data_IF_247334801699
#
_entry.id   IF_247334801699
#
_cell.length_a   1.000
_cell.length_b   1.000
_cell.length_c   1.000
_cell.angle_alpha   90.00
_cell.angle_beta   90.00
_cell.angle_gamma   90.00
#
_symmetry.space_group_name_H-M   'P 1'
#
loop_
_entity.id
_entity.type
_entity.pdbx_description
1 polymer ?
#
# COMPACT_ATOMS: atom_id res chain seq x y z
N UNK A 1 -6.16 -23.52 -7.14
CA UNK A 1 -5.91 -21.92 -8.00
C UNK A 1 -6.31 -21.11 -6.48
N UNK A 2 -4.89 -20.63 -5.79
CA UNK A 2 -4.74 -20.15 -4.66
C UNK A 2 -6.20 -18.79 -4.42
N UNK A 3 -6.75 -18.41 -3.40
CA UNK A 3 -7.40 -17.02 -3.84
C UNK A 3 -6.31 -16.00 -3.47
N UNK A 4 -6.40 -14.95 -4.49
CA UNK A 4 -6.04 -13.79 -4.28
C UNK A 4 -6.17 -13.38 -3.22
N UNK A 5 -4.90 -12.82 -2.56
CA UNK A 5 -5.46 -12.27 -1.33
C UNK A 5 -4.69 -10.66 -1.15
N UNK A 6 -5.25 -9.42 -0.96
CA UNK A 6 -4.38 -8.51 -0.46
C UNK A 6 -4.24 -8.08 1.47
N UNK A 7 -3.25 -7.43 1.85
CA UNK A 7 -2.84 -7.16 3.09
C UNK A 7 -3.18 -5.72 3.02
N UNK A 8 -4.08 -4.86 3.88
CA UNK A 8 -4.22 -3.88 3.97
C UNK A 8 -4.66 -3.16 5.37
N UNK A 9 -4.32 -2.20 5.43
CA UNK A 9 -4.60 -1.12 6.44
C UNK A 9 -6.13 -0.41 6.28
N UNK A 10 -6.94 -1.26 7.41
CA UNK A 10 -8.42 -0.94 6.78
C UNK A 10 -8.65 0.16 8.46
N UNK A 11 -9.85 0.53 8.48
CA UNK A 11 -10.48 1.56 10.03
C UNK A 11 -10.42 -0.04 11.07
N UNK A 12 -10.47 -1.12 10.53
CA UNK A 12 -10.74 -2.19 11.96
C UNK A 12 -8.99 -2.25 12.02
N UNK A 13 -8.10 -1.91 11.31
CA UNK A 13 -6.60 -2.27 11.30
C UNK A 13 -6.09 -3.07 9.82
N UNK A 14 -4.64 -3.43 10.57
CA UNK A 14 -4.42 -4.09 9.23
C UNK A 14 -5.31 -5.71 8.81
N UNK A 15 -4.96 -6.31 8.13
CA UNK A 15 -6.24 -7.14 7.72
C UNK A 15 -5.98 -8.07 6.11
N UNK A 16 -6.38 -9.23 6.07
CA UNK A 16 -6.43 -9.90 4.96
C UNK A 16 -7.48 -9.90 4.28
N UNK A 17 -8.12 -9.25 3.41
CA UNK A 17 -9.05 -9.17 2.16
C UNK A 17 -8.72 -10.85 0.99
N UNK A 18 -10.20 -10.77 0.50
CA UNK A 18 -9.76 -11.18 -0.67
C UNK A 18 -9.68 -9.87 -1.54
N UNK A 19 -8.35 -10.16 -2.59
CA UNK A 19 -8.38 -9.03 -3.77
C UNK A 19 -9.28 -8.75 -4.63
N UNK A 20 -10.50 -10.08 -4.62
CA UNK A 20 -11.79 -9.71 -5.76
C UNK A 20 -12.61 -8.60 -5.12
N UNK A 21 -12.54 -7.94 -3.42
CA UNK A 21 -13.47 -6.96 -3.69
C UNK A 21 -13.15 -5.51 -4.53
N UNK A 22 -12.15 -5.52 -5.14
CA UNK A 22 -11.86 -3.82 -5.74
C UNK A 22 -12.50 -4.35 -7.04
N UNK A 23 -13.60 -5.84 -7.48
CA UNK A 23 -14.35 -5.15 -8.83
C UNK A 23 -15.90 -4.68 -7.97
N UNK A 24 -15.74 -4.42 -7.05
CA UNK A 24 -16.97 -3.80 -6.54
C UNK A 24 -16.63 -2.44 -6.54
N UNK A 25 -15.61 -1.64 -6.75
CA UNK A 25 -14.91 -0.14 -6.91
C UNK A 25 -15.85 0.03 -8.19
N UNK A 26 -15.82 1.27 -7.81
CA UNK A 26 -16.35 2.22 -9.39
C UNK A 26 -15.16 2.32 -10.22
N UNK A 27 -13.78 2.79 -10.15
CA UNK A 27 -12.84 2.69 -10.08
C UNK A 27 -11.52 2.05 -9.54
N UNK A 28 -11.20 1.37 -10.23
CA UNK A 28 -9.47 0.86 -9.20
C UNK A 28 -8.11 0.99 -10.32
N UNK A 29 -7.02 0.89 -9.70
CA UNK A 29 -5.72 0.34 -10.35
C UNK A 29 -5.05 -0.65 -9.96
N UNK A 30 -4.26 -1.39 -10.29
CA UNK A 30 -3.29 -2.56 -10.08
C UNK A 30 -2.03 -1.45 -10.02
N UNK A 31 -0.84 -1.13 -9.46
CA UNK A 31 0.58 -0.66 -9.46
C UNK A 31 1.68 -1.97 -9.12
N UNK A 32 2.41 -1.90 -10.03
CA UNK A 32 3.22 -2.87 -9.11
C UNK A 32 5.12 -1.90 -9.10
N UNK A 33 5.21 -2.12 -8.14
CA UNK A 33 6.96 -1.66 -7.87
C UNK A 33 7.87 -2.50 -8.68
N UNK A 34 8.70 -1.66 -9.09
CA UNK A 34 10.11 -2.27 -9.76
C UNK A 34 11.13 -2.55 -8.63
N UNK A 35 10.86 -3.87 -8.50
CA UNK A 35 11.62 -4.43 -7.45
C UNK A 35 11.74 -5.90 -8.02
N UNK A 36 13.16 -6.42 -7.52
CA UNK A 36 13.22 -8.07 -7.84
C UNK A 36 12.36 -8.73 -6.94
N UNK A 37 11.67 -9.87 -7.52
CA UNK A 37 11.05 -11.20 -6.73
C UNK A 37 11.17 -11.09 -5.13
N UNK A 38 12.63 -11.47 -4.67
CA UNK A 38 13.05 -11.84 -3.54
C UNK A 38 11.90 -10.13 -2.55
N UNK A 39 12.77 -9.23 -2.98
CA UNK A 39 12.06 -8.11 -2.30
C UNK A 39 10.80 -8.28 -2.38
N UNK A 40 9.52 -8.18 -3.16
CA UNK A 40 8.24 -8.73 -3.61
C UNK A 40 7.53 -9.77 -2.49
N UNK A 41 8.65 -11.04 -2.45
CA UNK A 41 8.33 -11.73 -1.17
C UNK A 41 8.37 -11.24 0.14
N UNK A 42 8.95 -10.62 0.49
CA UNK A 42 9.40 -10.05 1.23
C UNK A 42 8.82 -8.76 1.97
N UNK A 43 8.50 -8.34 1.08
CA UNK A 43 7.21 -7.06 1.10
C UNK A 43 5.92 -7.52 1.69
N UNK A 44 5.68 -8.83 1.32
CA UNK A 44 4.37 -9.65 1.51
C UNK A 44 4.24 -10.46 2.74
N UNK A 45 5.94 -10.93 3.19
CA UNK A 45 5.95 -11.72 4.01
C UNK A 45 5.97 -10.48 5.66
N UNK A 46 6.80 -9.46 5.37
CA UNK A 46 6.08 -8.50 6.38
C UNK A 46 4.84 -7.94 6.18
N UNK A 47 4.12 -7.55 5.89
CA UNK A 47 2.84 -6.93 5.58
C UNK A 47 1.97 -8.26 6.47
N UNK A 48 1.89 -9.26 5.94
CA UNK A 48 1.34 -10.35 6.86
C UNK A 48 1.54 -10.69 8.31
N UNK A 49 3.28 -10.24 8.41
CA UNK A 49 3.40 -10.15 10.03
C UNK A 49 2.50 -9.14 10.93
N UNK A 50 2.09 -8.03 9.99
CA UNK A 50 1.49 -7.17 11.09
C UNK A 50 -0.23 -7.35 10.82
N UNK A 51 -0.45 -8.40 10.37
CA UNK A 51 -2.04 -8.23 10.23
C UNK A 51 -2.20 -8.47 11.97
N UNK A 52 -3.03 -7.81 12.24
CA UNK A 52 -3.96 -7.56 13.26
C UNK A 52 -3.60 -6.73 14.25
N UNK A 53 -2.87 -5.74 13.81
CA UNK A 53 -1.57 -4.76 14.50
C UNK A 53 -3.29 -3.71 14.44
N UNK A 54 -3.59 -2.61 15.36
CA UNK A 54 -4.53 -1.76 15.34
C UNK A 54 -4.26 -0.49 13.88
N UNK A 55 -5.78 0.09 13.35
CA UNK A 55 -5.65 0.89 12.86
C UNK A 55 -4.94 2.73 13.25
N UNK A 56 -3.59 2.84 12.40
CA UNK A 56 -3.34 4.47 13.16
C UNK A 56 -4.03 5.23 12.58
N UNK A 57 -4.75 5.94 13.41
CA UNK A 57 -5.54 7.01 13.07
C UNK A 57 -5.17 8.78 13.09
N UNK A 58 -4.08 8.47 13.20
CA UNK A 58 -2.56 9.63 13.39
C UNK A 58 -2.25 9.67 11.99
N UNK A 59 -2.63 10.00 10.60
CA UNK A 59 -1.51 9.79 9.59
C UNK A 59 -1.11 10.55 8.98
N UNK A 60 -0.04 11.67 10.29
CA UNK A 60 0.40 12.66 9.82
C UNK A 60 2.01 12.31 10.21
N UNK A 61 2.43 10.67 10.29
CA UNK A 61 3.40 10.45 10.83
C UNK A 61 3.49 8.84 10.11
N UNK A 62 5.03 8.55 9.46
CA UNK A 62 5.27 7.26 9.18
C UNK A 62 5.79 6.90 9.74
N UNK A 63 5.88 5.44 9.96
CA UNK A 63 6.61 4.12 10.81
C UNK A 63 6.89 3.08 10.07
N UNK A 64 8.47 2.72 9.82
CA UNK A 64 8.61 1.38 9.32
C UNK A 64 7.88 0.34 10.37
N UNK A 65 8.42 0.53 11.64
CA UNK A 65 7.55 -1.06 12.83
C UNK A 65 7.08 -0.04 13.45
N UNK A 66 5.70 0.23 13.12
CA UNK A 66 4.84 0.86 13.84
C UNK A 66 3.82 -0.45 15.05
N UNK A 67 3.89 0.29 16.05
CA UNK A 67 2.55 -0.38 16.53
C UNK A 67 1.13 -0.79 16.07
N UNK A 68 0.47 0.49 14.87
CA UNK A 68 -0.27 0.74 14.43
C UNK A 68 -0.07 1.01 12.60
N UNK A 69 -0.98 0.80 12.16
CA UNK A 69 -0.67 1.48 10.46
C UNK A 69 -2.19 1.63 10.14
N UNK A 70 -1.76 2.99 8.99
CA UNK A 70 -3.00 3.17 8.18
C UNK A 70 -2.51 2.46 6.69
N UNK A 71 -3.61 2.46 5.70
CA UNK A 71 -3.73 2.13 4.49
C UNK A 71 -2.97 2.49 3.88
N UNK A 72 -1.91 3.29 3.18
CA UNK A 72 -0.97 3.70 2.51
C UNK A 72 0.92 3.61 3.29
N UNK A 73 0.53 3.39 4.64
CA UNK A 73 1.82 3.79 5.98
C UNK A 73 1.93 2.29 5.41
N UNK A 74 1.23 1.26 5.93
CA UNK A 74 1.74 -0.06 5.75
C UNK A 74 2.14 -0.91 4.64
N UNK A 75 2.04 -0.55 3.28
CA UNK A 75 2.26 -0.10 1.99
C UNK A 75 3.42 0.07 1.94
N UNK A 76 4.04 1.45 1.86
CA UNK A 76 5.01 1.83 1.88
C UNK A 76 6.21 1.08 3.23
N UNK A 77 5.62 0.76 4.33
CA UNK A 77 6.57 0.26 5.81
C UNK A 77 7.24 -1.00 5.02
N UNK A 78 5.87 -2.17 4.24
CA UNK A 78 6.48 -3.00 3.68
C UNK A 78 7.54 -3.19 2.66
N UNK A 79 7.20 -2.15 1.69
CA UNK A 79 8.82 -2.08 1.22
C UNK A 79 9.89 -1.60 1.96
N UNK A 80 9.81 -0.29 2.33
CA UNK A 80 11.01 -0.13 3.44
C UNK A 80 11.82 -1.12 4.24
N UNK A 81 11.23 -2.02 4.96
CA UNK A 81 11.44 -3.01 5.52
C UNK A 81 11.74 -4.46 5.01
N UNK A 82 11.77 -4.46 3.75
CA UNK A 82 12.05 -5.66 2.67
C UNK A 82 13.47 -6.19 2.35
N UNK A 83 14.22 -5.12 2.86
CA UNK A 83 15.44 -5.16 2.78
C UNK A 83 16.68 -4.22 4.06
N UNK A 84 17.46 -4.67 4.43
CA UNK A 84 18.29 -3.77 5.52
C UNK A 84 19.78 -4.14 4.85
N UNK A 85 20.53 -3.12 5.32
CA UNK A 85 22.12 -2.77 5.16
C UNK A 85 22.33 -2.39 6.97
N UNK A 86 22.98 -3.68 7.70
CA UNK A 86 23.80 -3.32 9.23
C UNK A 86 22.40 -2.95 9.92
N UNK A 87 21.12 -3.59 9.61
CA UNK A 87 20.35 -3.47 10.43
C UNK A 87 19.25 -2.01 10.44
N UNK A 88 19.35 -1.60 8.81
CA UNK A 88 18.83 -0.32 8.79
C UNK A 88 17.79 -0.35 7.49
N UNK A 89 16.91 -0.27 7.78
CA UNK A 89 15.89 -0.79 6.66
C UNK A 89 16.09 0.54 5.54
N UNK A 90 16.87 -0.34 3.98
CA UNK A 90 16.82 0.19 2.84
C UNK A 90 16.42 -0.25 1.62
N UNK A 91 15.00 -0.81 1.70
CA UNK A 91 14.36 -1.33 1.06
C UNK A 91 13.80 0.04 0.12
N UNK A 92 12.77 -0.17 -1.32
CA UNK A 92 12.53 0.42 -2.38
C UNK A 92 11.70 2.09 -1.66
N UNK A 93 12.12 2.80 -1.64
CA UNK A 93 11.49 4.07 -1.29
C UNK A 93 10.02 4.48 -2.06
N UNK A 94 9.04 4.26 -1.98
CA UNK A 94 7.73 4.11 -2.95
C UNK A 94 7.09 5.82 -2.38
N UNK A 95 7.57 6.19 -1.37
CA UNK A 95 7.27 8.04 -0.90
C UNK A 95 8.07 8.44 -1.40
N UNK A 96 9.24 8.39 -2.48
CA UNK A 96 10.22 9.48 -2.65
C UNK A 96 10.11 10.64 -3.28
N UNK A 97 8.76 10.92 -3.44
CA UNK A 97 8.53 12.51 -3.65
C UNK A 97 8.04 13.34 -2.44
N UNK A 98 8.40 12.81 -1.03
CA UNK A 98 7.28 13.09 -0.09
C UNK A 98 7.08 14.60 0.18
N UNK A 99 5.23 14.88 0.18
CA UNK A 99 5.17 16.58 -0.36
C UNK A 99 4.54 16.76 1.19
N UNK A 100 4.99 17.63 1.71
CA UNK A 100 3.62 17.64 2.65
C UNK A 100 2.41 18.54 2.15
N UNK A 101 1.34 17.60 2.53
CA UNK A 101 0.23 17.59 2.60
C UNK A 101 -0.98 18.19 4.02
N UNK A 102 -1.92 18.96 3.78
CA UNK A 102 -2.90 19.08 5.01
C UNK A 102 -3.44 17.91 5.45
N UNK A 103 -3.68 16.86 4.22
CA UNK A 103 -4.36 15.63 4.87
C UNK A 103 -3.61 14.43 5.33
N UNK A 104 -1.74 14.64 5.42
CA UNK A 104 -0.77 13.39 5.34
C UNK A 104 0.20 14.12 6.48
N UNK A 105 0.48 15.47 6.12
CA UNK A 105 1.76 15.95 6.38
C UNK A 105 2.58 15.57 6.25
N UNK A 106 3.49 14.55 7.04
CA UNK A 106 4.82 14.40 6.55
C UNK A 106 4.52 12.45 6.35
N UNK A 107 3.42 11.82 6.80
CA UNK A 107 3.03 10.55 6.60
C UNK A 107 2.85 10.28 4.84
N UNK A 108 2.96 8.85 4.28
CA UNK A 108 2.98 8.25 3.07
C UNK A 108 1.46 8.62 2.42
N UNK A 109 0.47 9.33 1.73
CA UNK A 109 -0.74 9.08 0.66
C UNK A 109 -0.63 8.04 -0.69
N UNK A 110 -1.62 7.99 -0.72
CA UNK A 110 -2.15 6.95 -1.39
C UNK A 110 -1.35 7.36 -2.57
N UNK A 111 -2.01 8.86 -2.97
CA UNK A 111 -1.38 9.51 -4.09
C UNK A 111 0.78 9.27 -4.57
N UNK A 112 0.88 9.81 -3.46
CA UNK A 112 2.52 9.29 -3.49
C UNK A 112 3.19 8.35 -4.21
N UNK A 113 2.45 7.15 -3.68
CA UNK A 113 2.47 5.99 -3.90
C UNK A 113 2.60 5.72 -5.36
N UNK A 114 1.19 6.36 -6.12
CA UNK A 114 0.78 6.00 -7.31
C UNK A 114 1.69 7.11 -8.37
N UNK A 115 2.20 7.89 -7.69
CA UNK A 115 2.94 8.82 -8.73
C UNK A 115 5.01 8.77 -8.27
N UNK A 116 4.94 7.52 -7.46
CA UNK A 116 6.21 7.19 -7.27
C UNK A 116 6.64 6.71 -8.77
N UNK A 117 8.57 6.88 -8.59
CA UNK A 117 8.85 6.46 -10.26
C UNK A 117 9.25 5.43 -10.03
N UNK A 118 9.10 4.79 -8.51
CA UNK A 118 9.31 3.31 -8.39
C UNK A 118 8.32 2.34 -8.41
N UNK A 119 7.09 2.55 -9.25
CA UNK A 119 5.78 2.05 -9.78
C UNK A 119 5.45 1.92 -10.81
N UNK A 120 4.76 1.59 -11.51
CA UNK A 120 4.28 1.64 -12.52
C UNK A 120 3.18 0.71 -12.66
N UNK A 121 1.83 1.59 -13.70
CA UNK A 121 0.39 0.60 -13.82
C UNK A 121 0.67 -0.96 -14.53
N UNK A 122 0.01 -1.70 -13.90
CA UNK A 122 -0.22 -2.52 -14.34
C UNK A 122 -1.95 -2.97 -15.06
N UNK A 123 -2.81 -2.47 -14.84
CA UNK A 123 -4.04 -2.48 -14.63
C UNK A 123 -4.60 -0.89 -14.29
N UNK A 124 -5.52 -0.44 -15.22
CA UNK A 124 -6.42 0.55 -14.91
C UNK A 124 -7.85 -0.15 -15.00
N UNK A 125 -8.89 -0.23 -14.29
CA UNK A 125 -10.39 -0.52 -14.78
C UNK A 125 -11.25 0.42 -13.88
N UNK A 126 -11.77 0.78 -15.16
CA UNK A 126 -13.00 2.09 -14.77
C UNK A 126 -14.44 1.43 -15.37
N UNK A 127 -15.26 0.82 -15.17
CA UNK A 127 -16.76 0.36 -15.99
C UNK A 127 -17.50 1.79 -16.47
N UNK A 128 -17.72 1.50 -17.85
CA UNK A 128 -18.40 2.24 -18.50
C UNK A 128 -19.70 2.32 -17.58
N UNK A 129 -19.95 3.35 -17.19
CA UNK A 129 -21.57 3.94 -16.34
C UNK A 129 -22.65 3.56 -17.75
N UNK A 130 -23.58 3.02 -17.18
CA UNK A 130 -24.96 2.23 -18.37
C UNK A 130 -25.14 3.86 -18.49
N UNK A 131 -24.96 4.43 -19.39
CA UNK A 131 -26.03 5.60 -19.83
C UNK A 131 -27.24 5.63 -19.61
N UNK A 132 -27.76 6.25 -18.48
CA UNK A 132 -29.09 6.11 -18.36
C UNK A 132 -29.87 6.61 -19.73
N UNK A 133 -30.92 5.70 -20.49
CA UNK A 133 -31.43 5.73 -21.33
C UNK A 133 -32.75 7.08 -20.26
N UNK A 134 -33.06 8.38 -21.02
CA UNK A 134 -33.68 9.32 -20.44
C UNK A 134 -34.86 8.63 -21.70
#
# INVERSE_FOLDING_TARGET
MGEEIAVEGTVKGVVCSSAWYVTGCEEFCVLRVNAPLHIRLNVAWFALNQVGKPCNWNCFQKRIYGDSYYCSEIVWASYKASFTVAGIPCGPDIDGTPSWSPLTDWGVSPAEIFLSPNTHLILWYKPAHPTQQK
#
